data_IF_065296641372
#
_entry.id   IF_065296641372
#
_cell.length_a   1.000
_cell.length_b   1.000
_cell.length_c   1.000
_cell.angle_alpha   90.00
_cell.angle_beta   90.00
_cell.angle_gamma   90.00
#
_symmetry.space_group_name_H-M   'P 1'
#
loop_
_entity.id
_entity.type
_entity.pdbx_description
1 polymer ?
#
# COMPACT_ATOMS: atom_id res chain seq x y z
N UNK A 1 -7.07 13.47 -2.84
CA UNK A 1 -8.74 14.21 -3.26
C UNK A 1 -9.48 13.12 -3.37
N UNK A 2 -10.39 13.23 -2.50
CA UNK A 2 -11.46 11.91 -2.34
C UNK A 2 -12.61 12.30 -3.32
N UNK A 3 -13.33 11.38 -4.21
CA UNK A 3 -14.38 11.16 -5.50
C UNK A 3 -15.59 11.80 -5.08
N UNK A 4 -16.01 11.58 -3.70
CA UNK A 4 -17.25 11.80 -3.11
C UNK A 4 -17.14 13.87 -2.81
N UNK A 5 -16.08 14.15 -2.92
CA UNK A 5 -15.05 15.55 -2.29
C UNK A 5 -15.46 16.74 -3.71
N UNK A 6 -15.38 15.55 -4.73
CA UNK A 6 -15.53 15.98 -6.23
C UNK A 6 -16.76 16.24 -6.72
N UNK A 7 -17.09 15.20 -6.62
CA UNK A 7 -19.07 15.08 -6.70
C UNK A 7 -19.59 16.43 -6.26
N UNK A 8 -19.38 16.87 -5.23
CA UNK A 8 -20.09 18.07 -4.05
C UNK A 8 -19.72 19.17 -5.26
N UNK A 9 -19.10 19.32 -5.42
CA UNK A 9 -18.55 20.68 -6.25
C UNK A 9 -18.77 20.53 -7.53
N UNK A 10 -18.69 19.62 -7.99
CA UNK A 10 -19.42 19.70 -9.59
C UNK A 10 -20.45 19.95 -9.67
N UNK A 11 -21.47 19.47 -8.70
CA UNK A 11 -22.52 19.41 -8.71
C UNK A 11 -23.15 20.75 -8.29
N UNK A 12 -22.51 21.44 -7.62
CA UNK A 12 -22.72 22.87 -7.00
C UNK A 12 -22.42 23.90 -7.84
N UNK A 13 -21.92 23.75 -8.90
CA UNK A 13 -20.90 24.48 -9.97
C UNK A 13 -21.32 24.36 -11.26
N UNK A 14 -21.74 23.14 -12.04
CA UNK A 14 -22.36 22.90 -13.58
C UNK A 14 -22.93 21.44 -13.36
N UNK A 15 -23.88 21.76 -14.92
CA UNK A 15 -24.19 20.06 -14.76
C UNK A 15 -24.41 19.82 -16.26
N UNK A 16 -24.24 18.51 -16.37
CA UNK A 16 -24.18 18.10 -17.92
C UNK A 16 -24.41 16.80 -18.10
N UNK A 17 -24.67 16.51 -19.24
CA UNK A 17 -24.91 14.85 -19.27
C UNK A 17 -24.35 13.68 -18.95
N UNK A 18 -24.12 12.89 -17.80
CA UNK A 18 -23.14 12.18 -17.78
C UNK A 18 -21.57 12.50 -17.24
N UNK A 19 -22.19 13.57 -16.42
CA UNK A 19 -20.70 14.18 -15.60
C UNK A 19 -20.00 13.75 -14.53
N UNK A 20 -21.42 12.91 -14.09
CA UNK A 20 -20.58 11.75 -12.92
C UNK A 20 -19.61 10.73 -13.12
N UNK A 21 -20.01 10.12 -14.51
CA UNK A 21 -19.12 9.52 -15.39
C UNK A 21 -18.15 10.14 -15.83
N UNK A 22 -17.73 10.75 -16.50
CA UNK A 22 -16.72 11.93 -16.74
C UNK A 22 -15.81 11.99 -15.82
N UNK A 23 -16.56 12.25 -14.82
CA UNK A 23 -15.66 13.01 -13.48
C UNK A 23 -14.83 11.59 -12.54
N UNK A 24 -15.62 10.84 -12.57
CA UNK A 24 -14.90 9.28 -12.04
C UNK A 24 -13.69 9.22 -12.91
N UNK A 25 -14.20 8.75 -14.33
CA UNK A 25 -12.93 8.53 -15.40
C UNK A 25 -11.94 9.58 -15.00
N UNK A 26 -12.25 11.01 -15.18
CA UNK A 26 -10.92 11.75 -14.64
C UNK A 26 -10.38 11.97 -13.81
N UNK A 27 -11.07 11.31 -12.43
CA UNK A 27 -10.14 10.73 -10.99
C UNK A 27 -9.29 10.28 -11.52
N UNK A 28 -9.85 8.47 -12.08
CA UNK A 28 -9.14 7.57 -12.35
C UNK A 28 -7.97 7.54 -13.03
N UNK A 29 -7.71 8.68 -14.22
CA UNK A 29 -6.75 8.53 -14.82
C UNK A 29 -6.00 9.84 -14.69
N UNK A 30 -6.41 10.19 -13.43
CA UNK A 30 -5.17 11.52 -12.83
C UNK A 30 -3.86 10.89 -11.80
N UNK A 31 -3.00 10.66 -12.66
CA UNK A 31 -1.51 10.19 -12.13
C UNK A 31 -0.84 10.75 -11.11
N UNK A 32 -1.34 12.16 -10.86
CA UNK A 32 -0.89 12.50 -9.45
C UNK A 32 -1.93 12.70 -8.28
N UNK A 33 -3.26 12.08 -8.62
CA UNK A 33 -4.04 11.91 -7.45
C UNK A 33 -3.83 10.18 -7.11
N UNK A 34 -3.45 9.28 -8.14
CA UNK A 34 -3.24 8.01 -8.32
C UNK A 34 -1.79 7.37 -7.18
N UNK A 35 -0.65 8.84 -7.62
CA UNK A 35 0.31 8.35 -6.60
C UNK A 35 0.26 8.66 -5.65
N UNK A 36 -0.59 10.05 -5.46
CA UNK A 36 -1.02 10.61 -3.58
C UNK A 36 -1.57 9.52 -2.78
N UNK A 37 -2.53 8.92 -3.21
CA UNK A 37 -3.50 8.10 -2.88
C UNK A 37 -3.29 6.99 -2.54
N UNK A 38 -2.59 6.07 -1.43
CA UNK A 38 -2.40 4.90 -1.48
C UNK A 38 -3.78 4.36 -1.70
N UNK A 39 -3.83 3.09 -2.68
CA UNK A 39 -5.52 2.53 -2.56
C UNK A 39 -5.80 2.20 -0.79
N UNK A 40 -6.93 2.49 -0.86
CA UNK A 40 -7.35 1.92 0.38
C UNK A 40 -8.29 0.06 0.09
N UNK A 41 -7.55 -0.40 0.19
CA UNK A 41 -7.58 -2.49 0.11
C UNK A 41 -7.00 -2.43 1.36
N UNK A 42 -7.87 -3.17 2.68
CA UNK A 42 -6.67 -4.49 2.97
C UNK A 42 -6.29 -4.93 1.88
N UNK A 43 -4.94 -5.55 2.08
CA UNK A 43 -4.03 -6.31 1.37
C UNK A 43 -5.12 -7.40 1.97
N UNK A 44 -5.91 -7.87 1.26
CA UNK A 44 -5.98 -9.69 2.19
C UNK A 44 -4.88 -10.47 2.17
N UNK A 45 -3.96 -10.42 2.84
CA UNK A 45 -2.84 -10.85 2.72
C UNK A 45 -3.54 -11.62 4.42
N UNK A 46 -4.51 -13.04 4.12
CA UNK A 46 -4.38 -14.07 4.93
C UNK A 46 -2.68 -14.02 5.31
N UNK A 47 -2.72 -14.34 6.80
CA UNK A 47 -1.41 -14.74 7.06
C UNK A 47 -0.88 -15.87 6.32
N UNK A 48 -0.10 -15.98 5.33
CA UNK A 48 0.19 -17.43 4.95
C UNK A 48 0.48 -18.40 5.80
N UNK A 49 -0.30 -19.70 6.36
CA UNK A 49 0.17 -20.45 6.78
C UNK A 49 1.46 -21.05 7.08
N UNK A 50 2.22 -21.24 7.73
CA UNK A 50 3.79 -21.66 7.61
C UNK A 50 3.78 -23.01 7.84
N UNK A 51 3.97 -23.96 7.11
CA UNK A 51 4.25 -25.36 7.63
C UNK A 51 5.31 -25.29 8.48
N UNK A 52 5.21 -26.00 10.15
CA UNK A 52 6.21 -26.19 10.79
C UNK A 52 6.83 -27.41 10.59
N UNK A 53 8.43 -27.30 10.45
CA UNK A 53 9.37 -27.73 10.08
C UNK A 53 8.98 -29.12 10.99
N UNK A 54 9.01 -30.45 10.40
CA UNK A 54 8.91 -31.80 10.72
C UNK A 54 10.37 -32.63 11.55
N UNK A 55 11.51 -31.71 10.86
CA UNK A 55 12.69 -31.74 11.29
C UNK A 55 14.06 -30.86 11.53
N UNK A 56 14.74 -30.81 13.04
CA UNK A 56 15.78 -29.87 13.22
C UNK A 56 16.56 -29.51 11.50
N UNK A 57 16.60 -28.14 11.75
CA UNK A 57 17.39 -27.89 10.32
C UNK A 57 16.14 -27.83 8.87
N UNK A 58 15.66 -28.28 9.04
CA UNK A 58 14.52 -28.48 7.84
C UNK A 58 14.51 -27.07 6.73
N UNK A 59 14.40 -26.14 8.18
CA UNK A 59 13.56 -24.79 7.29
C UNK A 59 14.65 -23.92 7.97
N UNK A 60 15.60 -22.80 7.80
CA UNK A 60 16.11 -21.82 8.33
C UNK A 60 15.74 -20.25 7.43
N UNK A 61 15.23 -19.49 8.37
CA UNK A 61 14.35 -17.97 7.84
C UNK A 61 15.71 -17.32 8.42
N UNK A 62 16.24 -16.64 8.21
CA UNK A 62 17.47 -15.80 8.26
C UNK A 62 16.95 -14.34 7.68
N UNK A 63 16.84 -13.38 8.64
CA UNK A 63 16.82 -11.81 8.17
C UNK A 63 18.06 -10.61 8.55
N UNK A 64 18.12 -9.48 7.95
CA UNK A 64 19.47 -8.67 8.59
C UNK A 64 18.62 -7.69 9.26
N UNK A 65 18.87 -7.59 10.80
CA UNK A 65 18.35 -6.49 11.28
C UNK A 65 19.71 -5.23 11.38
N UNK A 66 19.11 -3.85 10.72
CA UNK A 66 20.08 -3.14 10.38
C UNK A 66 19.18 -1.47 10.74
N UNK A 67 20.55 -0.83 11.98
CA UNK A 67 20.27 0.51 12.42
C UNK A 67 20.59 0.02 13.85
N UNK A 68 21.82 -0.29 14.21
CA UNK A 68 22.31 -0.31 15.39
C UNK A 68 23.30 0.67 14.98
N UNK A 69 23.25 2.39 15.58
CA UNK A 69 24.06 2.87 15.64
C UNK A 69 24.54 3.03 17.20
N UNK A 70 26.22 2.42 17.04
CA UNK A 70 27.24 2.42 17.65
C UNK A 70 28.63 1.57 16.94
N UNK A 71 29.25 2.15 16.00
CA UNK A 71 30.80 2.15 16.21
C UNK A 71 31.56 0.95 16.28
N UNK A 72 32.04 0.64 15.06
CA UNK A 72 33.20 -0.44 14.65
C UNK A 72 33.31 -1.58 15.02
N UNK A 73 33.50 -2.40 14.06
CA UNK A 73 33.86 -3.61 13.69
C UNK A 73 33.00 -5.03 14.04
N UNK A 74 32.09 -5.33 12.93
CA UNK A 74 31.79 -7.03 12.87
C UNK A 74 30.82 -7.20 13.53
N UNK A 75 29.42 -6.79 13.74
CA UNK A 75 28.24 -6.98 14.11
C UNK A 75 27.11 -7.05 13.49
N UNK A 76 26.96 -8.03 12.25
CA UNK A 76 25.40 -8.56 12.09
C UNK A 76 25.19 -9.58 12.73
N UNK A 77 24.29 -9.48 13.59
CA UNK A 77 23.94 -10.96 14.01
C UNK A 77 22.46 -11.56 13.77
N UNK A 78 23.20 -12.56 13.11
CA UNK A 78 21.97 -13.61 12.91
C UNK A 78 21.41 -13.62 14.51
N UNK A 79 19.85 -13.14 14.41
CA UNK A 79 19.01 -13.24 14.99
C UNK A 79 17.89 -13.90 15.04
#
# INVERSE_FOLDING_TARGET
>A
MSEDGSKKRVASTAWWLKWEQQLSEYINTWERCQKANRKHGKNYGLLQHIEEPKQPMETINIDWVTGNVQEEEKNSILA
#
